data_IF_637039264055
#
_entry.id   IF_637039264055
#
_cell.length_a   1.000
_cell.length_b   1.000
_cell.length_c   1.000
_cell.angle_alpha   90.00
_cell.angle_beta   90.00
_cell.angle_gamma   90.00
#
_symmetry.space_group_name_H-M   'P 1'
#
loop_
_entity.id
_entity.type
_entity.pdbx_description
1 polymer ?
#
# COMPACT_ATOMS: atom_id res chain seq x y z
N UNK A 1 32.79 61.86 -5.60
CA UNK A 1 32.95 60.68 -6.77
C UNK A 1 33.77 59.99 -5.66
N UNK A 2 33.39 58.78 -5.04
CA UNK A 2 34.15 57.36 -5.48
C UNK A 2 35.81 57.34 -4.11
N UNK A 3 35.74 56.00 -4.35
CA UNK A 3 35.03 54.35 -3.84
C UNK A 3 35.69 53.94 -3.30
N UNK A 4 35.58 53.07 -2.16
CA UNK A 4 35.03 52.12 -1.24
C UNK A 4 36.81 51.09 -1.19
N UNK A 5 36.59 50.92 -0.17
CA UNK A 5 37.38 49.18 0.41
C UNK A 5 38.23 49.52 1.32
N UNK A 6 37.90 48.54 2.46
CA UNK A 6 38.71 47.63 3.39
C UNK A 6 38.16 47.20 4.41
N UNK A 7 38.33 45.85 4.34
CA UNK A 7 38.25 44.47 5.04
C UNK A 7 39.15 44.72 6.54
N UNK A 8 38.53 44.40 7.72
CA UNK A 8 38.47 43.22 8.58
C UNK A 8 38.41 43.16 10.15
N UNK A 9 38.09 42.13 10.48
CA UNK A 9 38.06 41.39 12.08
C UNK A 9 37.77 42.68 13.42
N UNK A 10 36.80 42.26 14.12
CA UNK A 10 36.52 41.74 14.92
C UNK A 10 35.51 41.55 16.03
N UNK A 11 34.97 40.30 16.66
CA UNK A 11 33.92 40.00 16.97
C UNK A 11 33.19 40.59 17.97
N UNK A 12 32.18 40.00 18.83
CA UNK A 12 31.65 40.29 19.63
C UNK A 12 30.39 39.02 20.05
N UNK A 13 30.48 38.86 22.02
CA UNK A 13 29.80 38.28 22.73
C UNK A 13 28.35 38.28 22.41
N UNK A 14 27.62 37.14 23.27
CA UNK A 14 27.01 35.94 23.32
C UNK A 14 25.68 37.54 24.58
N UNK A 15 24.44 37.40 24.04
CA UNK A 15 23.09 37.68 24.86
C UNK A 15 22.16 37.06 23.96
N UNK A 16 21.50 36.02 24.60
CA UNK A 16 19.94 35.59 23.95
C UNK A 16 19.03 36.34 24.68
N UNK A 17 18.98 37.43 23.83
CA UNK A 17 17.36 37.88 24.73
C UNK A 17 16.72 37.22 24.89
N UNK A 18 16.13 36.76 25.93
CA UNK A 18 14.78 35.99 26.69
C UNK A 18 13.54 36.86 25.86
N UNK A 19 13.03 35.65 24.44
CA UNK A 19 12.07 36.22 24.24
C UNK A 19 10.42 35.18 25.16
N UNK A 20 10.11 36.27 25.98
CA UNK A 20 9.01 35.80 26.93
C UNK A 20 7.97 35.39 26.06
N UNK A 21 7.81 33.73 26.44
CA UNK A 21 6.93 33.13 25.89
C UNK A 21 5.44 33.87 26.31
N UNK A 22 4.49 34.23 25.00
CA UNK A 22 3.35 34.31 25.30
C UNK A 22 2.62 33.10 25.54
N UNK A 23 1.88 33.29 26.99
CA UNK A 23 0.75 32.24 27.02
C UNK A 23 -0.46 32.85 26.11
N UNK A 24 -0.50 31.28 24.99
CA UNK A 24 -1.63 31.15 24.79
C UNK A 24 -3.14 31.46 25.54
N UNK A 25 -3.89 32.44 25.08
CA UNK A 25 -5.12 31.90 26.33
C UNK A 25 -6.22 30.94 25.27
N UNK A 26 -7.12 30.95 25.60
CA UNK A 26 -7.90 29.82 24.73
C UNK A 26 -8.52 30.00 23.47
N UNK A 27 -8.06 29.24 22.65
CA UNK A 27 -8.54 29.53 21.12
C UNK A 27 -9.57 29.49 20.40
N UNK A 28 -10.08 30.52 19.76
CA UNK A 28 -11.99 30.45 19.55
C UNK A 28 -11.68 29.39 18.10
N UNK A 29 -12.72 29.00 18.03
CA UNK A 29 -13.74 27.99 16.57
C UNK A 29 -12.40 28.47 15.35
N UNK A 30 -12.85 30.10 15.20
CA UNK A 30 -12.10 30.56 13.81
C UNK A 30 -10.44 30.63 13.96
N UNK A 31 -10.19 30.09 15.15
CA UNK A 31 -8.26 30.57 14.93
C UNK A 31 -7.90 28.85 15.14
N UNK A 32 -8.63 27.85 15.61
CA UNK A 32 -8.22 26.72 15.89
C UNK A 32 -8.90 25.67 14.16
N UNK A 33 -9.15 26.50 13.46
CA UNK A 33 -9.70 26.03 11.89
C UNK A 33 -9.15 26.79 10.84
N UNK A 34 -8.05 27.70 11.09
CA UNK A 34 -6.96 27.93 10.87
C UNK A 34 -6.31 27.05 10.26
N UNK A 35 -5.41 27.45 8.96
CA UNK A 35 -4.83 26.38 8.00
C UNK A 35 -3.37 26.30 9.50
N UNK A 36 -2.82 25.54 9.65
CA UNK A 36 -1.71 25.40 10.40
C UNK A 36 -0.57 25.46 9.07
N UNK A 37 0.27 26.01 9.21
CA UNK A 37 1.49 26.24 7.80
C UNK A 37 1.73 25.17 7.30
N UNK A 38 2.07 23.99 7.34
CA UNK A 38 1.87 22.54 7.01
C UNK A 38 0.91 22.01 7.00
N UNK A 39 0.33 22.61 5.72
CA UNK A 39 -1.56 21.86 5.40
C UNK A 39 -0.75 20.37 4.55
N UNK A 40 -1.03 19.39 4.60
CA UNK A 40 -0.95 18.46 4.20
C UNK A 40 -1.44 18.18 2.48
N UNK A 41 -1.11 17.38 1.81
CA UNK A 41 -1.62 17.58 0.21
C UNK A 41 -3.10 17.21 0.08
N UNK A 42 -3.29 16.58 1.04
CA UNK A 42 -5.04 16.06 1.32
C UNK A 42 -5.41 17.06 2.10
N UNK A 43 -5.24 17.38 2.78
CA UNK A 43 -5.98 18.61 3.34
C UNK A 43 -6.50 19.72 2.16
N UNK A 44 -5.08 20.16 1.31
CA UNK A 44 -5.24 21.41 0.17
C UNK A 44 -5.90 20.62 -0.65
N UNK A 45 -6.56 19.09 -1.06
CA UNK A 45 -7.72 18.91 -2.08
C UNK A 45 -8.59 19.25 -1.28
N UNK A 46 -8.98 18.40 -0.27
CA UNK A 46 -10.44 18.88 0.49
C UNK A 46 -10.39 20.22 0.51
N UNK A 47 -10.04 21.42 0.91
CA UNK A 47 -10.13 22.68 0.46
C UNK A 47 -10.58 23.14 -0.62
N UNK A 48 -10.25 22.77 -1.88
CA UNK A 48 -10.72 22.78 -3.12
C UNK A 48 -11.90 22.42 -3.46
N UNK A 49 -12.33 21.32 -2.86
CA UNK A 49 -13.47 20.76 -3.08
C UNK A 49 -14.78 21.99 -2.31
N UNK A 50 -15.20 22.50 -2.87
CA UNK A 50 -16.39 23.45 -1.62
C UNK A 50 -17.52 22.32 -1.00
N UNK A 51 -17.91 23.14 0.02
CA UNK A 51 -19.14 22.14 0.81
C UNK A 51 -19.91 21.59 0.03
N UNK A 52 -19.37 20.29 -0.30
CA UNK A 52 -20.30 19.42 -1.35
C UNK A 52 -21.57 18.74 0.08
N UNK A 53 -22.32 18.21 -0.03
CA UNK A 53 -22.78 17.36 0.45
C UNK A 53 -23.10 16.16 0.10
N UNK A 54 -22.06 15.11 0.58
CA UNK A 54 -21.77 13.34 0.04
C UNK A 54 -22.95 13.17 0.36
N UNK A 55 -23.67 12.47 -0.65
CA UNK A 55 -24.68 11.55 0.00
C UNK A 55 -24.09 10.00 0.21
N UNK A 56 -24.79 9.48 1.64
CA UNK A 56 -23.97 8.37 2.69
C UNK A 56 -24.78 7.14 1.70
N UNK A 57 -24.59 6.21 1.39
CA UNK A 57 -24.95 5.57 1.00
C UNK A 57 -25.34 4.45 2.45
N UNK A 58 -26.99 4.49 2.45
CA UNK A 58 -27.01 3.34 3.94
C UNK A 58 -26.94 2.23 4.67
N UNK A 59 -26.36 1.16 3.88
CA UNK A 59 -25.94 -0.24 4.13
C UNK A 59 -25.13 -0.89 4.65
N UNK A 60 -24.46 0.23 5.79
CA UNK A 60 -23.15 -0.01 6.37
C UNK A 60 -22.83 0.53 7.78
N UNK A 61 -24.07 0.51 8.39
CA UNK A 61 -24.35 1.47 9.69
C UNK A 61 -25.61 0.84 10.22
N UNK A 62 -25.55 0.29 11.63
CA UNK A 62 -26.52 -0.48 12.40
C UNK A 62 -27.31 1.34 12.88
N UNK A 63 -28.48 1.27 12.56
CA UNK A 63 -29.30 2.40 12.76
C UNK A 63 -30.37 1.94 13.81
N UNK A 64 -30.74 2.98 15.00
CA UNK A 64 -31.78 2.82 16.20
C UNK A 64 -32.82 3.15 15.42
N UNK A 65 -33.27 3.86 14.56
CA UNK A 65 -34.02 4.33 13.42
C UNK A 65 -33.85 4.43 12.13
N UNK A 66 -34.32 3.18 11.22
CA UNK A 66 -34.23 3.06 10.07
C UNK A 66 -35.51 4.47 9.07
N UNK A 67 -34.80 5.52 9.10
CA UNK A 67 -35.67 6.35 8.25
C UNK A 67 -35.31 5.92 6.68
N UNK A 68 -34.90 5.48 6.46
CA UNK A 68 -35.22 5.04 4.83
C UNK A 68 -36.48 4.30 4.23
N UNK A 69 -36.56 3.68 5.42
CA UNK A 69 -37.92 2.91 4.93
C UNK A 69 -39.01 4.03 5.18
N UNK A 70 -39.24 4.75 6.44
CA UNK A 70 -40.14 5.51 6.50
C UNK A 70 -39.85 6.72 5.05
N UNK A 71 -39.56 6.91 5.03
CA UNK A 71 -39.03 8.20 3.94
C UNK A 71 -39.12 7.21 2.37
N UNK A 72 -38.86 6.31 2.33
CA UNK A 72 -39.41 5.95 0.88
C UNK A 72 -40.76 5.47 0.65
N UNK A 73 -41.20 4.67 2.46
CA UNK A 73 -42.77 4.87 1.96
C UNK A 73 -43.52 5.87 2.03
N UNK A 74 -43.17 7.56 2.68
CA UNK A 74 -43.45 8.61 2.23
C UNK A 74 -43.32 8.93 1.34
N UNK A 75 -42.69 8.52 0.53
CA UNK A 75 -42.25 9.38 -1.49
C UNK A 75 -43.13 8.85 -1.73
N UNK A 76 -43.91 7.50 -1.90
CA UNK A 76 -44.99 6.81 -2.57
C UNK A 76 -46.42 7.34 -2.58
N UNK A 77 -46.39 8.13 -1.54
CA UNK A 77 -47.77 8.91 -1.30
C UNK A 77 -47.43 11.14 -1.67
N UNK A 78 -46.42 11.15 -1.67
CA UNK A 78 -46.23 12.39 -1.96
C UNK A 78 -45.76 13.19 -3.08
N UNK A 79 -45.95 14.38 -3.56
CA UNK A 79 -45.60 14.81 -5.06
C UNK A 79 -44.56 15.79 -4.98
N UNK A 80 -43.91 15.99 -5.48
CA UNK A 80 -43.47 17.69 -5.70
C UNK A 80 -44.37 18.71 -5.97
N UNK A 81 -44.51 19.29 -5.19
CA UNK A 81 -45.01 20.74 -5.50
C UNK A 81 -45.00 21.52 -6.54
N UNK A 82 -44.12 21.89 -7.09
CA UNK A 82 -44.06 22.56 -7.99
C UNK A 82 -44.14 21.88 -9.13
N UNK A 83 -43.21 20.85 -9.97
CA UNK A 83 -43.72 19.99 -10.99
C UNK A 83 -44.48 18.74 -10.90
N UNK A 84 -44.93 18.34 -9.66
CA UNK A 84 -45.92 17.46 -9.20
C UNK A 84 -45.54 15.76 -9.86
N UNK A 85 -44.11 15.80 -9.81
CA UNK A 85 -43.26 14.25 -10.34
C UNK A 85 -42.66 13.90 -8.76
N UNK A 86 -42.34 13.05 -8.95
CA UNK A 86 -42.22 11.76 -7.69
C UNK A 86 -40.69 12.71 -7.16
N UNK A 87 -40.51 12.81 -5.99
CA UNK A 87 -39.50 13.22 -5.06
C UNK A 87 -39.26 11.84 -4.12
N UNK A 88 -38.15 12.12 -4.08
CA UNK A 88 -36.95 10.93 -3.44
C UNK A 88 -36.30 11.74 -2.09
N UNK A 89 -36.32 11.01 -0.89
CA UNK A 89 -35.40 11.58 0.46
C UNK A 89 -34.02 10.88 -0.23
N UNK A 90 -33.19 11.53 0.59
CA UNK A 90 -31.94 11.01 0.88
C UNK A 90 -31.78 11.70 2.50
N UNK A 91 -30.44 11.51 3.06
CA UNK A 91 -29.72 11.97 4.30
C UNK A 91 -28.36 12.55 3.91
N UNK A 92 -27.74 13.79 4.41
CA UNK A 92 -26.81 14.15 4.22
C UNK A 92 -26.22 15.21 5.73
N UNK A 93 -24.76 15.57 5.25
CA UNK A 93 -24.57 16.30 6.32
C UNK A 93 -24.71 16.01 8.23
N UNK A 94 -24.60 14.75 8.11
CA UNK A 94 -24.91 13.97 9.58
C UNK A 94 -23.69 14.41 10.51
N UNK A 95 -24.36 15.03 11.71
CA UNK A 95 -24.11 15.48 12.64
C UNK A 95 -24.34 14.69 14.42
N UNK A 96 -23.33 13.31 14.78
CA UNK A 96 -24.49 12.77 15.65
C UNK A 96 -25.12 12.19 15.15
N UNK A 97 -26.57 12.52 15.77
CA UNK A 97 -27.95 11.70 15.72
C UNK A 97 -28.56 12.59 14.48
N UNK A 98 -28.54 14.17 13.96
CA UNK A 98 -28.98 14.71 13.66
C UNK A 98 -28.50 14.67 12.26
N UNK A 99 -28.96 15.02 11.18
CA UNK A 99 -28.69 14.90 9.59
C UNK A 99 -29.41 15.99 8.95
N UNK A 100 -28.92 16.34 7.32
CA UNK A 100 -30.50 17.12 6.38
C UNK A 100 -31.05 16.12 5.95
N UNK A 101 -32.10 15.95 6.14
CA UNK A 101 -33.08 15.45 4.78
C UNK A 101 -33.00 16.28 3.46
N UNK A 102 -32.55 15.81 2.40
CA UNK A 102 -32.21 16.24 1.31
C UNK A 102 -33.39 15.69 0.38
N UNK A 103 -34.47 16.04 -0.19
CA UNK A 103 -35.67 15.86 -0.82
C UNK A 103 -35.03 16.37 -2.62
N UNK A 104 -35.20 15.10 -3.23
CA UNK A 104 -34.35 15.37 -4.83
C UNK A 104 -35.72 15.23 -5.21
N UNK A 105 -35.93 15.91 -6.62
CA UNK A 105 -36.90 15.50 -7.33
C UNK A 105 -35.91 15.97 -8.88
N UNK A 106 -36.58 14.69 -9.84
CA UNK A 106 -35.60 14.95 -11.10
C UNK A 106 -35.29 16.41 -11.77
N UNK A 107 -36.52 17.39 -11.71
CA UNK A 107 -37.32 18.40 -12.39
C UNK A 107 -37.15 19.63 -11.58
N UNK A 108 -36.26 19.90 -10.39
CA UNK A 108 -36.81 20.50 -9.43
C UNK A 108 -34.88 20.64 -8.47
N UNK A 109 -34.50 22.07 -8.01
CA UNK A 109 -33.51 22.04 -6.88
C UNK A 109 -33.69 21.21 -5.58
N UNK A 110 -32.92 20.41 -5.42
CA UNK A 110 -32.68 19.42 -4.48
C UNK A 110 -32.98 20.53 -2.80
N UNK A 111 -33.94 20.32 -1.83
CA UNK A 111 -34.26 21.15 -1.09
C UNK A 111 -33.52 20.57 0.54
N UNK A 112 -33.06 21.24 1.29
CA UNK A 112 -32.25 20.67 2.14
C UNK A 112 -33.03 20.94 3.63
N UNK A 113 -33.17 20.06 4.59
CA UNK A 113 -34.12 20.14 5.53
C UNK A 113 -33.45 19.77 7.17
N UNK A 114 -33.35 20.63 7.82
CA UNK A 114 -32.34 19.11 9.28
C UNK A 114 -33.32 18.67 9.52
N UNK A 115 -33.33 17.43 10.23
CA UNK A 115 -33.84 16.71 10.98
C UNK A 115 -34.36 17.50 12.16
N UNK A 116 -33.32 18.33 13.16
CA UNK A 116 -33.61 19.00 14.26
C UNK A 116 -33.38 20.30 14.27
N UNK A 117 -33.68 21.03 15.09
CA UNK A 117 -33.36 22.67 15.51
C UNK A 117 -31.65 22.70 15.95
N UNK A 118 -31.12 23.68 14.90
CA UNK A 118 -29.31 23.85 14.85
C UNK A 118 -29.64 24.43 16.62
N UNK A 119 -28.58 24.09 17.09
CA UNK A 119 -27.86 24.64 18.52
C UNK A 119 -26.75 25.84 18.42
N UNK A 120 -27.30 27.04 18.69
CA UNK A 120 -25.91 27.71 17.87
C UNK A 120 -25.18 28.38 18.53
N UNK A 121 -24.82 27.76 19.89
CA UNK A 121 -23.91 27.26 20.24
C UNK A 121 -23.02 25.71 20.79
N UNK A 122 -23.59 25.29 19.80
CA UNK A 122 -23.33 23.69 19.53
C UNK A 122 -21.99 23.38 20.47
N UNK A 123 -20.47 24.08 19.92
CA UNK A 123 -19.62 23.82 19.92
C UNK A 123 -19.14 24.23 21.32
N UNK A 124 -19.33 25.17 21.31
CA UNK A 124 -18.93 25.98 22.77
C UNK A 124 -19.17 25.01 23.89
N UNK A 125 -20.95 24.53 24.26
CA UNK A 125 -21.13 23.51 24.92
C UNK A 125 -20.42 22.35 24.58
N UNK A 126 -20.51 21.31 23.25
CA UNK A 126 -19.29 20.44 23.83
C UNK A 126 -18.25 20.68 23.90
N UNK A 127 -17.32 22.07 23.74
CA UNK A 127 -15.68 22.04 24.23
C UNK A 127 -16.09 22.00 25.49
N UNK A 128 -16.80 22.16 26.60
CA UNK A 128 -16.98 22.89 27.79
C UNK A 128 -17.33 21.30 28.39
N UNK A 129 -17.48 19.93 27.78
CA UNK A 129 -18.22 19.38 28.04
C UNK A 129 -16.97 17.62 28.00
N UNK A 130 -16.31 18.50 26.80
CA UNK A 130 -15.09 17.91 26.21
C UNK A 130 -14.15 17.50 26.56
N UNK A 131 -13.66 19.02 26.87
CA UNK A 131 -12.38 19.19 27.49
C UNK A 131 -11.88 18.28 28.32
N UNK A 132 -12.90 17.90 29.29
CA UNK A 132 -12.72 16.62 30.49
C UNK A 132 -12.79 15.25 30.03
N UNK A 133 -13.20 15.02 28.52
CA UNK A 133 -13.53 13.68 28.39
C UNK A 133 -12.83 13.26 26.77
N UNK A 134 -11.96 14.46 26.71
CA UNK A 134 -11.11 14.18 25.20
C UNK A 134 -10.46 13.08 24.81
N UNK A 135 -10.72 12.18 24.37
CA UNK A 135 -9.88 10.61 23.91
C UNK A 135 -8.86 10.82 23.04
N UNK A 136 -8.43 12.52 23.10
CA UNK A 136 -7.27 12.49 21.71
C UNK A 136 -5.66 11.89 22.58
N UNK A 137 -4.90 11.07 22.05
CA UNK A 137 -4.05 10.46 22.40
C UNK A 137 -2.84 10.86 21.76
N UNK A 138 -2.92 11.66 20.09
CA UNK A 138 -2.26 12.51 20.44
C UNK A 138 -1.99 14.01 20.19
N UNK A 139 -0.47 14.47 19.91
CA UNK A 139 -0.11 15.63 20.08
C UNK A 139 0.22 16.29 18.57
N UNK A 140 0.13 17.58 17.96
CA UNK A 140 1.51 17.94 16.83
C UNK A 140 0.43 17.18 15.51
N UNK A 141 1.22 17.42 14.33
CA UNK A 141 1.35 16.82 12.60
C UNK A 141 0.73 15.15 13.26
N UNK A 142 -0.39 15.35 11.84
CA UNK A 142 -0.74 13.71 11.37
C UNK A 142 0.56 13.58 10.37
N UNK A 143 1.48 13.70 10.12
CA UNK A 143 3.13 12.97 10.01
C UNK A 143 3.72 12.63 11.00
N UNK A 144 3.52 13.30 12.13
CA UNK A 144 4.21 12.56 13.14
C UNK A 144 3.75 11.72 14.01
N UNK A 145 2.41 11.20 14.02
CA UNK A 145 1.49 9.80 14.16
C UNK A 145 2.50 8.92 14.65
N UNK A 146 2.92 7.91 12.93
CA UNK A 146 3.28 7.23 12.73
C UNK A 146 4.84 6.95 13.53
N UNK A 147 5.76 8.58 13.02
CA UNK A 147 7.16 8.49 14.34
C UNK A 147 6.90 8.36 15.77
N UNK A 148 5.70 8.99 16.33
CA UNK A 148 5.52 8.64 17.39
C UNK A 148 5.03 7.64 17.91
N UNK A 149 4.02 6.67 17.12
CA UNK A 149 3.52 5.66 17.57
C UNK A 149 4.68 4.26 17.62
N UNK A 150 5.42 4.28 16.48
CA UNK A 150 6.63 3.06 16.22
C UNK A 150 7.36 3.54 17.62
N UNK A 151 8.06 4.82 17.89
CA UNK A 151 8.85 5.33 19.25
C UNK A 151 8.26 4.40 20.30
N UNK A 152 6.56 4.23 20.84
CA UNK A 152 6.00 4.09 21.49
C UNK A 152 6.03 2.52 21.42
N UNK A 153 5.64 1.84 20.52
CA UNK A 153 6.27 0.53 20.24
C UNK A 153 7.34 0.01 20.60
N UNK A 154 7.98 0.45 20.39
CA UNK A 154 9.40 -0.19 20.88
C UNK A 154 9.72 0.14 21.74
N UNK A 155 9.78 1.35 22.78
CA UNK A 155 9.81 1.58 24.23
C UNK A 155 9.02 0.44 25.54
N UNK A 156 7.83 0.41 24.50
CA UNK A 156 6.97 -0.48 25.25
C UNK A 156 6.92 -1.61 25.53
N UNK A 157 7.84 -2.48 24.67
CA UNK A 157 8.36 -4.04 24.33
C UNK A 157 9.62 -4.20 25.55
N UNK A 158 10.38 -2.83 25.51
CA UNK A 158 11.50 -2.61 26.62
C UNK A 158 11.23 -2.73 27.95
N UNK A 159 10.11 -1.66 27.97
CA UNK A 159 9.69 -1.36 29.32
C UNK A 159 8.73 -2.62 30.01
N UNK A 160 7.90 -3.03 29.18
CA UNK A 160 7.06 -4.01 30.04
C UNK A 160 7.57 -5.62 30.08
N UNK A 161 8.54 -5.72 28.98
CA UNK A 161 8.54 -7.11 28.52
C UNK A 161 9.86 -7.36 28.47
N UNK A 162 10.75 -6.72 28.94
CA UNK A 162 12.61 -6.75 28.82
C UNK A 162 12.95 -6.93 27.36
N UNK A 163 12.12 -6.58 26.34
CA UNK A 163 12.55 -7.28 25.11
C UNK A 163 13.14 -5.75 24.15
N UNK A 164 13.43 -6.49 23.13
CA UNK A 164 13.90 -5.05 22.46
C UNK A 164 13.73 -5.48 20.40
N UNK A 165 13.73 -4.70 19.94
CA UNK A 165 13.89 -4.88 18.38
C UNK A 165 14.98 -4.81 17.59
N UNK A 166 15.81 -5.51 17.17
CA UNK A 166 16.89 -5.45 16.68
C UNK A 166 16.75 -5.09 14.91
N UNK A 167 15.29 -4.77 14.75
CA UNK A 167 15.28 -4.75 12.89
C UNK A 167 14.30 -4.00 12.99
N UNK A 168 14.88 -2.58 11.95
CA UNK A 168 13.13 -2.03 12.00
C UNK A 168 13.09 -2.09 10.25
N UNK A 169 12.07 -2.23 10.08
CA UNK A 169 11.85 -2.67 8.37
C UNK A 169 10.54 -1.50 7.46
N UNK A 170 11.76 -0.46 6.73
CA UNK A 170 10.76 0.49 6.23
C UNK A 170 10.90 0.91 4.97
N UNK A 171 10.09 1.37 4.63
CA UNK A 171 9.73 2.38 3.13
C UNK A 171 10.99 3.42 3.16
N UNK A 172 12.45 3.06 2.41
CA UNK A 172 13.30 4.77 2.11
C UNK A 172 13.56 5.36 3.69
N UNK A 173 13.87 6.35 3.23
CA UNK A 173 14.67 7.36 4.48
C UNK A 173 13.36 8.03 5.66
N UNK A 174 12.89 7.03 6.17
CA UNK A 174 11.72 7.90 7.43
C UNK A 174 12.08 8.00 8.11
N UNK A 175 11.48 9.76 8.73
CA UNK A 175 11.54 10.32 9.64
C UNK A 175 11.40 9.35 11.31
N UNK A 176 10.60 8.58 10.66
CA UNK A 176 10.26 7.43 12.18
C UNK A 176 11.50 6.72 12.12
N UNK A 177 12.38 5.99 11.31
CA UNK A 177 13.88 5.57 11.70
C UNK A 177 14.51 6.50 12.55
N UNK A 178 15.08 7.89 12.30
CA UNK A 178 15.43 8.33 12.59
C UNK A 178 15.25 8.97 14.34
N UNK A 179 14.12 9.28 14.25
CA UNK A 179 13.50 9.24 15.57
C UNK A 179 13.71 8.18 16.65
N UNK A 180 13.61 6.86 16.17
CA UNK A 180 13.69 5.57 16.72
C UNK A 180 15.27 5.53 16.93
N UNK A 181 15.76 6.05 16.49
CA UNK A 181 17.44 5.93 16.57
C UNK A 181 18.06 7.03 17.72
N UNK A 182 17.67 8.09 17.70
CA UNK A 182 17.83 9.29 18.15
C UNK A 182 17.20 8.98 19.69
N UNK A 183 16.02 8.56 20.03
CA UNK A 183 15.31 8.18 20.92
C UNK A 183 15.61 6.94 21.77
N UNK A 184 15.51 5.51 21.44
CA UNK A 184 16.11 4.06 21.98
C UNK A 184 17.42 4.36 22.58
N UNK A 185 17.36 3.26 23.60
CA UNK A 185 18.54 3.41 24.50
C UNK A 185 19.42 2.65 24.23
N UNK A 186 19.34 1.55 22.65
CA UNK A 186 20.03 0.74 22.14
C UNK A 186 19.76 0.82 20.39
N UNK A 187 20.74 0.10 19.99
CA UNK A 187 21.13 0.06 18.70
C UNK A 187 20.20 -0.68 17.66
N UNK A 188 18.89 -0.20 16.73
CA UNK A 188 18.35 -1.18 15.91
C UNK A 188 19.07 -0.66 14.36
N UNK A 189 18.75 -2.16 13.41
CA UNK A 189 19.43 -1.28 11.94
C UNK A 189 17.97 -1.49 11.54
N UNK A 190 17.99 -0.38 10.49
CA UNK A 190 17.22 -0.30 9.13
C UNK A 190 17.30 -1.60 8.30
N UNK A 191 16.64 -2.14 8.10
CA UNK A 191 16.22 -3.02 6.93
C UNK A 191 15.15 -2.25 5.73
N UNK A 192 15.31 -2.96 4.52
CA UNK A 192 14.26 -2.05 3.55
C UNK A 192 13.76 -3.41 2.89
N UNK A 193 12.19 -3.27 3.04
CA UNK A 193 11.02 -4.07 2.73
C UNK A 193 11.50 -4.18 1.24
N UNK A 194 11.77 -5.61 0.49
CA UNK A 194 11.98 -6.14 -0.54
C UNK A 194 11.08 -5.67 -1.92
N UNK A 195 9.79 -5.80 -1.45
CA UNK A 195 8.96 -5.68 -2.16
C UNK A 195 9.10 -4.40 -2.78
N UNK A 196 9.63 -2.84 -1.85
CA UNK A 196 9.57 -1.62 -2.09
C UNK A 196 10.53 -1.29 -3.10
N UNK A 197 11.40 -1.93 -2.80
CA UNK A 197 13.46 -1.82 -3.84
C UNK A 197 12.87 -2.67 -5.49
N UNK A 198 12.18 -3.63 -5.40
CA UNK A 198 11.36 -4.31 -6.31
C UNK A 198 10.45 -3.07 -7.05
N UNK A 199 9.64 -2.19 -6.85
CA UNK A 199 8.78 -0.88 -6.78
C UNK A 199 9.60 -0.29 -7.21
N UNK A 200 10.89 0.52 -6.62
CA UNK A 200 11.99 1.29 -7.09
C UNK A 200 12.20 0.69 -8.60
N UNK A 201 13.27 -0.35 -8.37
CA UNK A 201 13.30 -0.71 -9.98
C UNK A 201 12.73 -0.53 -10.88
N UNK A 202 11.26 -1.22 -11.15
CA UNK A 202 10.22 -0.50 -12.39
C UNK A 202 9.90 0.70 -12.09
N UNK A 203 10.33 1.55 -11.45
CA UNK A 203 9.74 2.67 -11.26
C UNK A 203 10.90 3.74 -11.77
N UNK A 204 11.83 3.09 -11.82
CA UNK A 204 13.06 4.35 -12.19
C UNK A 204 12.83 3.77 -13.76
N UNK A 205 13.16 2.17 -14.30
CA UNK A 205 12.79 2.00 -15.65
C UNK A 205 11.36 2.73 -16.39
N UNK A 206 10.84 2.92 -15.42
CA UNK A 206 9.64 3.59 -16.20
C UNK A 206 9.94 5.11 -16.49
N UNK A 207 10.29 5.42 -15.35
CA UNK A 207 10.57 7.05 -15.63
C UNK A 207 12.14 7.51 -16.12
N UNK A 208 12.22 6.34 -16.71
CA UNK A 208 13.76 6.66 -17.71
C UNK A 208 13.21 6.36 -19.22
N UNK A 209 12.17 5.36 -19.44
CA UNK A 209 11.61 5.47 -20.16
C UNK A 209 10.69 6.43 -20.75
N UNK A 210 9.98 7.20 -19.95
CA UNK A 210 9.25 8.82 -20.02
C UNK A 210 9.87 9.30 -20.45
N UNK A 211 11.09 9.97 -20.07
CA UNK A 211 12.15 11.04 -19.87
C UNK A 211 12.86 11.19 -20.89
N UNK A 212 13.41 9.93 -21.53
CA UNK A 212 14.60 9.84 -22.68
C UNK A 212 13.58 9.37 -24.03
N UNK A 213 13.95 10.06 -24.74
CA UNK A 213 13.38 10.37 -26.31
C UNK A 213 14.37 8.61 -26.65
N UNK A 214 13.25 7.91 -27.77
CA UNK A 214 14.05 6.99 -28.42
C UNK A 214 14.07 5.54 -27.57
N UNK A 215 14.12 5.62 -26.17
CA UNK A 215 13.66 4.47 -25.35
C UNK A 215 11.89 3.88 -25.67
N UNK A 216 11.29 4.27 -25.81
CA UNK A 216 10.23 3.62 -26.15
C UNK A 216 10.04 3.08 -27.57
N UNK A 217 8.67 2.15 -27.85
CA UNK A 217 8.54 1.17 -28.91
C UNK A 217 8.69 -0.35 -28.84
N UNK A 218 8.53 -0.83 -30.00
CA UNK A 218 8.74 -2.14 -30.35
C UNK A 218 10.24 -2.46 -30.06
N UNK A 219 10.88 -3.42 -29.96
CA UNK A 219 12.16 -3.56 -29.55
C UNK A 219 13.13 -3.12 -28.75
N UNK A 220 12.52 -2.13 -27.95
CA UNK A 220 13.25 -1.21 -27.14
C UNK A 220 12.78 -1.94 -25.72
N UNK A 221 12.84 -0.52 -24.37
CA UNK A 221 11.93 -0.50 -23.11
C UNK A 221 10.37 -0.99 -22.95
N UNK A 222 10.34 -2.14 -23.99
CA UNK A 222 8.55 -2.54 -23.23
C UNK A 222 8.28 -2.40 -21.53
N UNK A 223 7.23 -2.57 -21.55
CA UNK A 223 6.37 -3.11 -20.20
C UNK A 223 6.72 -4.72 -20.19
N UNK A 224 6.93 -5.16 -20.96
CA UNK A 224 7.24 -6.78 -20.85
C UNK A 224 8.70 -6.93 -20.49
N UNK A 225 9.40 -6.21 -21.38
CA UNK A 225 10.94 -6.30 -20.37
C UNK A 225 11.22 -5.54 -19.26
N UNK A 226 10.29 -4.28 -18.88
CA UNK A 226 10.39 -3.61 -17.48
C UNK A 226 10.05 -4.43 -16.38
N UNK A 227 8.85 -5.45 -17.40
CA UNK A 227 8.49 -6.66 -15.36
C UNK A 227 9.48 -8.06 -15.59
N UNK A 228 9.88 -7.94 -16.58
CA UNK A 228 10.81 -9.09 -16.35
C UNK A 228 12.53 -8.46 -15.63
N UNK A 229 13.11 -7.50 -15.79
CA UNK A 229 13.81 -6.69 -15.45
C UNK A 229 13.56 -6.22 -13.42
N UNK A 230 12.52 -5.89 -13.46
CA UNK A 230 12.27 -5.55 -12.15
C UNK A 230 11.72 -7.29 -11.35
N UNK A 231 11.61 -7.94 -11.77
CA UNK A 231 11.14 -9.73 -11.24
C UNK A 231 12.43 -10.32 -11.29
N UNK A 232 13.34 -10.26 -11.99
CA UNK A 232 14.54 -10.51 -12.02
C UNK A 232 16.00 -10.33 -11.24
N UNK A 233 15.63 -9.05 -10.93
CA UNK A 233 16.03 -8.03 -9.69
C UNK A 233 15.88 -8.18 -8.39
N UNK A 234 14.71 -8.16 -8.32
CA UNK A 234 13.96 -9.25 -6.99
C UNK A 234 13.86 -10.30 -6.64
N UNK A 235 14.27 -11.34 -7.67
CA UNK A 235 14.55 -12.35 -7.44
C UNK A 235 16.18 -12.53 -7.21
N UNK A 236 16.53 -12.21 -8.01
CA UNK A 236 18.43 -11.85 -7.41
C UNK A 236 18.90 -11.98 -5.67
N UNK A 237 17.75 -10.74 -5.26
CA UNK A 237 18.15 -10.45 -3.62
C UNK A 237 17.12 -11.08 -3.01
N UNK A 238 16.06 -11.83 -3.18
CA UNK A 238 15.43 -13.03 -2.57
C UNK A 238 16.00 -14.00 -2.32
N UNK A 239 16.94 -14.65 -3.43
CA UNK A 239 17.47 -16.25 -3.43
C UNK A 239 19.41 -15.92 -3.14
N UNK A 240 19.52 -14.44 -3.16
CA UNK A 240 20.85 -14.46 -2.60
C UNK A 240 21.27 -13.38 -1.27
N UNK A 241 19.71 -13.45 -0.42
CA UNK A 241 19.56 -12.74 1.12
C UNK A 241 20.67 -12.93 2.02
N UNK A 242 21.33 -14.16 1.98
CA UNK A 242 22.40 -14.05 3.02
C UNK A 242 23.71 -13.31 3.07
N UNK A 243 24.33 -13.35 1.63
CA UNK A 243 25.40 -12.90 1.30
C UNK A 243 25.47 -11.42 0.66
N UNK A 244 25.78 -10.26 0.98
CA UNK A 244 25.92 -9.27 0.28
C UNK A 244 26.70 -9.19 -1.59
N UNK A 245 27.65 -9.78 -1.41
CA UNK A 245 28.65 -10.15 -2.70
C UNK A 245 27.98 -11.22 -3.54
N UNK A 246 27.26 -11.82 -2.95
CA UNK A 246 26.65 -13.00 -4.12
C UNK A 246 25.10 -12.28 -4.52
N UNK A 247 24.78 -11.66 -3.40
CA UNK A 247 23.05 -10.56 -4.39
C UNK A 247 23.80 -9.49 -5.27
N UNK A 248 24.72 -8.99 -4.90
CA UNK A 248 25.82 -7.73 -6.15
C UNK A 248 25.92 -8.75 -7.51
N UNK A 249 26.43 -9.95 -7.28
CA UNK A 249 26.72 -10.79 -8.42
C UNK A 249 25.69 -11.06 -9.08
N UNK A 250 24.69 -11.85 -8.31
CA UNK A 250 23.36 -12.12 -8.69
C UNK A 250 22.69 -10.98 -9.54
N UNK A 251 22.65 -9.67 -9.12
CA UNK A 251 22.42 -8.77 -9.59
C UNK A 251 22.38 -8.52 -11.18
N UNK A 252 23.67 -7.94 -10.86
CA UNK A 252 24.61 -8.20 -12.05
C UNK A 252 24.54 -9.06 -13.46
N UNK A 253 24.35 -10.09 -12.90
CA UNK A 253 24.18 -11.23 -13.52
C UNK A 253 22.70 -11.54 -14.55
N UNK A 254 21.73 -10.99 -14.12
CA UNK A 254 20.55 -10.48 -14.65
C UNK A 254 20.75 -9.40 -15.96
N UNK A 255 21.54 -8.51 -15.56
CA UNK A 255 21.51 -7.31 -16.37
C UNK A 255 22.31 -7.84 -17.65
N UNK A 256 24.05 -8.65 -17.33
CA UNK A 256 24.83 -8.92 -18.46
C UNK A 256 24.04 -10.45 -19.03
N UNK A 257 23.20 -10.99 -18.27
CA UNK A 257 22.55 -12.05 -19.17
C UNK A 257 21.45 -11.75 -20.07
N UNK A 258 20.63 -10.37 -20.21
CA UNK A 258 20.00 -9.85 -20.84
C UNK A 258 20.80 -8.77 -22.36
N UNK A 259 21.77 -8.58 -21.60
CA UNK A 259 22.85 -8.06 -23.22
C UNK A 259 23.60 -9.07 -23.54
N UNK A 260 23.23 -10.28 -23.56
CA UNK A 260 24.33 -11.28 -23.87
C UNK A 260 23.53 -11.67 -25.34
N UNK A 261 24.82 -11.92 -26.09
CA UNK A 261 24.10 -12.56 -27.77
C UNK A 261 25.31 -13.51 -27.74
N UNK A 262 25.31 -14.30 -29.01
CA UNK A 262 25.88 -15.39 -29.60
C UNK A 262 27.48 -15.09 -29.91
N UNK A 263 27.79 -13.98 -30.53
CA UNK A 263 29.07 -13.32 -30.41
C UNK A 263 29.55 -12.86 -29.03
N UNK A 264 28.91 -12.27 -28.20
CA UNK A 264 29.35 -11.95 -27.14
C UNK A 264 28.78 -12.75 -25.77
N UNK A 265 28.58 -13.77 -25.74
CA UNK A 265 28.14 -14.16 -24.37
C UNK A 265 28.84 -13.61 -23.54
N UNK A 266 27.75 -13.68 -22.37
CA UNK A 266 27.99 -12.57 -20.72
C UNK A 266 27.47 -12.71 -19.92
N UNK A 267 27.59 -14.66 -19.57
CA UNK A 267 27.00 -15.53 -18.29
C UNK A 267 27.87 -15.71 -17.07
N UNK A 268 29.29 -14.59 -16.85
CA UNK A 268 30.18 -15.27 -16.50
C UNK A 268 29.79 -14.91 -14.41
N UNK A 269 28.80 -14.07 -14.16
CA UNK A 269 28.34 -13.86 -13.00
C UNK A 269 26.33 -15.03 -12.65
N UNK A 270 26.99 -15.67 -14.03
CA UNK A 270 25.42 -16.51 -13.70
C UNK A 270 25.53 -17.87 -12.76
N UNK A 271 25.29 -18.78 -12.14
CA UNK A 271 25.59 -20.10 -11.61
C UNK A 271 25.68 -20.80 -12.59
N UNK A 272 26.66 -21.71 -12.02
CA UNK A 272 27.03 -22.57 -13.24
C UNK A 272 26.78 -24.20 -13.45
N UNK A 273 26.74 -25.22 -14.09
CA UNK A 273 26.19 -26.50 -13.08
C UNK A 273 24.38 -26.66 -14.08
N UNK A 274 24.29 -28.02 -14.05
CA UNK A 274 23.25 -28.08 -14.82
C UNK A 274 21.86 -27.99 -13.65
N UNK A 275 22.03 -27.13 -12.87
CA UNK A 275 20.91 -26.76 -12.03
C UNK A 275 20.68 -25.55 -12.30
N UNK A 276 21.56 -24.61 -13.03
CA UNK A 276 22.01 -22.30 -13.21
C UNK A 276 20.11 -22.42 -13.89
N UNK A 277 19.85 -21.58 -13.44
CA UNK A 277 19.00 -20.61 -14.29
C UNK A 277 19.06 -20.35 -15.60
N UNK A 278 20.24 -20.47 -15.93
CA UNK A 278 21.00 -19.43 -17.17
C UNK A 278 21.27 -20.75 -18.13
N UNK A 279 20.31 -20.44 -19.09
CA UNK A 279 20.35 -22.04 -20.15
C UNK A 279 21.79 -22.36 -20.62
N UNK A 280 22.06 -20.88 -20.96
CA UNK A 280 23.99 -21.16 -21.64
C UNK A 280 24.38 -21.84 -20.41
N UNK A 281 24.57 -21.42 -19.25
CA UNK A 281 25.58 -22.24 -18.25
C UNK A 281 25.06 -23.48 -18.47
N UNK A 282 24.01 -23.92 -18.49
CA UNK A 282 23.33 -25.47 -18.39
C UNK A 282 23.89 -25.93 -19.67
N UNK A 283 23.79 -25.29 -20.78
CA UNK A 283 24.09 -25.96 -22.31
C UNK A 283 25.34 -26.37 -21.85
N UNK A 284 26.53 -25.14 -21.44
CA UNK A 284 27.68 -25.24 -21.19
C UNK A 284 28.03 -26.27 -19.75
N UNK A 285 27.37 -26.85 -19.31
CA UNK A 285 27.76 -28.02 -18.12
C UNK A 285 27.17 -29.20 -18.73
N UNK A 286 26.31 -29.16 -20.11
CA UNK A 286 26.10 -30.73 -20.37
C UNK A 286 26.52 -30.81 -22.12
N UNK A 287 27.73 -30.34 -22.42
CA UNK A 287 28.56 -29.84 -23.55
C UNK A 287 27.52 -29.69 -24.74
N UNK A 288 26.92 -28.74 -24.89
CA UNK A 288 25.88 -29.01 -25.44
C UNK A 288 25.43 -27.20 -26.08
N UNK A 289 27.05 -26.39 -25.99
CA UNK A 289 26.88 -25.23 -26.43
C UNK A 289 26.79 -24.62 -28.06
N UNK A 290 27.06 -25.67 -28.89
CA UNK A 290 27.33 -25.84 -30.32
C UNK A 290 25.96 -25.62 -30.98
N UNK A 291 24.77 -26.05 -29.82
CA UNK A 291 23.77 -26.18 -30.50
C UNK A 291 22.77 -24.68 -29.62
N UNK A 292 23.45 -24.02 -29.09
CA UNK A 292 22.55 -22.79 -28.00
C UNK A 292 22.65 -21.55 -28.79
N UNK A 293 21.09 -21.59 -28.90
CA UNK A 293 21.42 -20.00 -29.25
C UNK A 293 20.67 -18.93 -28.41
N UNK A 294 21.31 -17.67 -28.58
CA UNK A 294 20.54 -16.41 -27.36
C UNK A 294 19.29 -16.13 -28.01
N UNK A 295 18.38 -15.87 -26.97
CA UNK A 295 17.24 -14.44 -27.12
C UNK A 295 17.58 -13.86 -27.49
N UNK A 296 16.72 -12.80 -28.03
CA UNK A 296 17.08 -11.13 -28.53
C UNK A 296 17.34 -10.62 -27.42
N UNK A 297 18.77 -10.88 -27.76
CA UNK A 297 19.07 -9.20 -26.51
C UNK A 297 19.00 -7.80 -26.68
N UNK A 298 18.78 -7.51 -25.22
CA UNK A 298 18.31 -6.04 -25.24
C UNK A 298 19.16 -5.28 -25.72
N UNK A 299 18.53 -4.46 -26.87
CA UNK A 299 19.73 -3.24 -27.56
C UNK A 299 20.47 -2.70 -26.66
N UNK A 300 21.32 -1.95 -27.12
CA UNK A 300 22.44 -1.04 -27.00
C UNK A 300 22.19 -0.14 -26.37
N UNK A 301 21.47 0.93 -26.79
CA UNK A 301 20.96 2.06 -26.49
C UNK A 301 19.96 1.58 -25.56
N UNK A 302 19.05 0.85 -25.05
CA UNK A 302 18.67 0.51 -23.94
C UNK A 302 19.31 0.19 -22.47
N UNK A 303 20.45 -0.86 -22.69
CA UNK A 303 21.49 -0.97 -22.23
C UNK A 303 22.48 0.21 -21.82
N UNK A 304 22.36 0.93 -21.96
CA UNK A 304 23.26 1.81 -21.73
C UNK A 304 22.61 2.77 -21.22
N UNK A 305 21.45 3.12 -21.70
CA UNK A 305 20.34 3.99 -20.65
C UNK A 305 20.36 3.31 -19.19
N UNK A 306 19.81 2.21 -19.18
CA UNK A 306 19.85 1.62 -17.36
C UNK A 306 20.63 1.25 -16.59
N UNK A 307 21.81 0.89 -17.02
CA UNK A 307 23.02 0.13 -16.64
C UNK A 307 23.49 1.16 -15.32
N UNK A 308 23.11 2.54 -15.41
CA UNK A 308 23.14 3.26 -14.29
C UNK A 308 22.29 3.44 -13.13
N UNK A 309 21.02 2.70 -13.81
CA UNK A 309 20.08 2.56 -12.37
C UNK A 309 20.28 1.09 -11.62
N UNK A 310 21.02 0.37 -12.44
CA UNK A 310 21.61 -1.12 -11.95
C UNK A 310 22.48 -0.57 -11.03
N UNK A 311 23.65 0.29 -11.12
CA UNK A 311 24.63 0.82 -10.53
C UNK A 311 24.07 1.60 -9.08
N UNK A 312 23.40 2.77 -9.68
CA UNK A 312 22.55 3.09 -8.18
C UNK A 312 21.90 1.99 -7.08
N UNK A 313 21.22 0.69 -7.86
CA UNK A 313 20.30 -0.16 -6.82
C UNK A 313 21.16 -1.26 -6.53
N UNK A 314 22.64 -1.51 -6.73
CA UNK A 314 23.19 -2.19 -6.32
C UNK A 314 24.04 -2.00 -5.40
N UNK A 315 24.87 -0.49 -5.02
CA UNK A 315 24.94 0.05 -4.23
C UNK A 315 25.18 -0.37 -2.63
N UNK A 316 26.42 -0.77 -2.19
CA UNK A 316 26.54 -1.50 -0.77
C UNK A 316 25.31 -1.24 0.17
N UNK A 317 25.19 0.27 0.60
CA UNK A 317 24.31 0.84 1.69
C UNK A 317 22.91 0.35 1.25
N UNK A 318 22.31 0.27 -0.01
CA UNK A 318 21.04 -0.24 -0.31
C UNK A 318 21.08 -1.76 0.15
N UNK A 319 22.10 -2.81 -0.78
CA UNK A 319 21.85 -4.17 -0.63
C UNK A 319 22.21 -4.62 1.05
N UNK A 320 22.78 -4.03 1.78
CA UNK A 320 23.24 -4.38 2.87
C UNK A 320 22.16 -4.64 3.73
N UNK A 321 20.65 -3.23 3.52
CA UNK A 321 19.72 -3.50 4.00
C UNK A 321 18.22 -4.44 3.40
N UNK A 322 19.11 -4.86 2.31
CA UNK A 322 18.39 -6.20 1.74
C UNK A 322 18.38 -7.58 2.52
N UNK A 323 19.75 -7.33 3.20
CA UNK A 323 19.83 -9.10 3.62
C UNK A 323 18.99 -9.55 4.90
N UNK A 324 18.68 -10.62 4.75
CA UNK A 324 17.52 -11.47 5.01
C UNK A 324 16.20 -11.36 4.38
N UNK A 325 16.22 -10.36 3.61
CA UNK A 325 14.75 -11.02 2.62
C UNK A 325 13.34 -10.16 3.13
N UNK A 326 13.58 -9.34 4.01
CA UNK A 326 12.73 -8.73 4.81
C UNK A 326 11.02 -7.80 3.89
N UNK A 327 9.81 -7.80 4.43
CA UNK A 327 8.87 -7.36 3.77
C UNK A 327 7.77 -7.10 4.48
N UNK A 328 6.95 -6.46 4.29
CA UNK A 328 6.07 -6.09 5.37
C UNK A 328 4.38 -6.56 4.75
N UNK A 329 4.70 -7.48 4.17
CA UNK A 329 3.61 -8.27 3.64
C UNK A 329 2.01 -9.17 4.84
N UNK A 330 3.14 -9.44 5.79
CA UNK A 330 2.27 -9.73 6.92
C UNK A 330 1.71 -8.76 7.88
N UNK A 331 2.44 -7.65 8.22
CA UNK A 331 1.88 -6.26 8.88
C UNK A 331 0.77 -5.28 7.72
N UNK A 332 0.77 -5.37 6.33
CA UNK A 332 0.02 -4.94 5.41
C UNK A 332 -1.30 -5.97 5.59
N UNK A 333 -1.31 -7.19 5.80
CA UNK A 333 -2.67 -8.07 5.23
C UNK A 333 -3.13 -8.02 7.07
N UNK A 334 -2.43 -8.26 8.06
CA UNK A 334 -2.88 -7.77 9.27
C UNK A 334 -4.04 -5.98 9.36
N UNK A 335 -3.14 -5.20 9.30
CA UNK A 335 -4.19 -4.01 9.38
C UNK A 335 -4.68 -4.05 7.68
N UNK A 336 -5.38 -5.02 6.96
CA UNK A 336 -6.02 -4.75 6.06
C UNK A 336 -7.36 -5.44 6.38
N UNK A 337 -7.24 -6.23 7.59
CA UNK A 337 -8.46 -6.80 8.10
C UNK A 337 -8.86 -5.84 9.51
N UNK A 338 -8.14 -4.86 9.98
CA UNK A 338 -8.80 -3.97 10.72
C UNK A 338 -9.18 -2.60 10.36
N UNK A 339 -8.74 -2.74 8.54
CA UNK A 339 -9.31 -1.43 8.13
C UNK A 339 -10.64 -2.13 7.43
N UNK A 340 -10.98 -3.63 7.63
CA UNK A 340 -11.98 -4.16 6.63
C UNK A 340 -13.09 -3.93 7.67
N UNK A 341 -12.80 -4.21 9.12
CA UNK A 341 -14.13 -3.39 10.22
C UNK A 341 -13.83 -2.31 10.69
N UNK A 342 -13.59 -1.34 10.56
CA UNK A 342 -13.43 -0.24 10.90
C UNK A 342 -12.77 0.68 9.87
N UNK A 343 -13.46 0.84 9.00
CA UNK A 343 -13.06 1.59 7.65
C UNK A 343 -12.54 2.72 8.04
N UNK A 344 -11.28 3.14 7.21
CA UNK A 344 -10.56 4.88 7.20
C UNK A 344 -11.68 5.71 6.84
N UNK A 345 -12.61 5.57 6.08
CA UNK A 345 -13.57 6.49 5.42
C UNK A 345 -14.97 6.87 6.07
N UNK A 346 -14.53 6.22 7.70
CA UNK A 346 -15.84 6.33 8.50
C UNK A 346 -15.20 6.85 9.50
N UNK A 347 -15.53 7.65 10.50
CA UNK A 347 -14.97 7.87 11.91
C UNK A 347 -15.22 6.99 13.05
N UNK A 348 -14.45 5.98 13.40
CA UNK A 348 -14.35 5.17 14.14
C UNK A 348 -13.66 5.66 15.40
N UNK A 349 -13.82 5.62 16.38
CA UNK A 349 -13.38 6.31 17.73
C UNK A 349 -12.74 5.12 18.24
N UNK A 350 -11.58 5.20 19.86
CA UNK A 350 -10.93 3.86 19.56
C UNK A 350 -11.20 3.20 20.17
N UNK A 351 -12.90 3.12 20.70
CA UNK A 351 -12.95 1.65 21.35
C UNK A 351 -13.35 0.78 20.41
N UNK A 352 -13.95 1.15 19.18
CA UNK A 352 -14.23 1.02 17.91
C UNK A 352 -12.60 -0.05 17.14
N UNK A 353 -11.80 0.91 17.06
CA UNK A 353 -10.65 0.75 16.41
C UNK A 353 -9.84 -0.69 17.09
N UNK A 354 -10.27 -0.51 18.82
CA UNK A 354 -9.64 -1.12 19.55
C UNK A 354 -10.01 -2.93 19.26
N UNK A 355 -11.46 -2.87 18.94
CA UNK A 355 -12.20 -4.51 18.97
C UNK A 355 -12.07 -4.78 17.74
N UNK A 356 -11.71 -3.75 16.96
CA UNK A 356 -11.59 -4.25 15.12
C UNK A 356 -10.07 -4.75 15.21
N UNK A 357 -9.14 -4.44 16.35
CA UNK A 357 -8.00 -4.64 16.74
C UNK A 357 -7.66 -6.16 16.87
N UNK A 358 -8.52 -6.16 17.79
CA UNK A 358 -8.71 -8.03 18.67
C UNK A 358 -9.21 -8.94 17.50
N UNK A 359 -10.66 -8.06 16.91
CA UNK A 359 -11.18 -9.42 16.39
C UNK A 359 -10.05 -9.49 15.09
N UNK A 360 -9.31 -8.44 14.39
CA UNK A 360 -8.53 -9.07 13.72
C UNK A 360 -7.20 -9.67 13.88
N UNK A 361 -6.66 -9.69 15.12
CA UNK A 361 -6.02 -10.90 15.97
C UNK A 361 -6.27 -12.26 15.98
N UNK A 362 -7.49 -12.02 15.95
CA UNK A 362 -8.08 -13.50 16.27
C UNK A 362 -8.08 -14.35 14.58
N UNK A 363 -8.60 -13.64 14.08
CA UNK A 363 -9.13 -14.07 12.34
C UNK A 363 -7.67 -14.11 11.96
N UNK A 364 -6.80 -13.19 11.81
CA UNK A 364 -5.29 -13.10 11.66
C UNK A 364 -4.82 -14.63 11.76
N UNK A 365 -4.56 -15.05 13.45
CA UNK A 365 -3.61 -15.84 13.67
C UNK A 365 -4.74 -17.64 13.51
N UNK A 366 -6.26 -17.39 14.12
CA UNK A 366 -6.45 -18.25 14.35
C UNK A 366 -7.99 -18.86 13.47
N UNK A 367 -8.11 -18.20 12.47
CA UNK A 367 -9.45 -18.02 11.51
C UNK A 367 -10.55 -17.91 12.08
N UNK A 368 -11.87 -17.73 11.31
CA UNK A 368 -13.53 -17.15 11.22
C UNK A 368 -13.62 -18.73 12.59
N UNK A 369 -12.93 -19.45 12.38
CA UNK A 369 -13.72 -20.73 13.64
C UNK A 369 -13.33 -19.96 15.14
N UNK A 370 -12.09 -19.59 15.81
CA UNK A 370 -12.10 -18.98 16.29
C UNK A 370 -13.32 -17.85 17.10
N UNK A 371 -13.60 -17.18 16.00
CA UNK A 371 -14.84 -15.96 16.17
C UNK A 371 -15.97 -16.80 17.07
N UNK A 372 -16.08 -18.33 16.85
CA UNK A 372 -16.95 -18.85 17.95
C UNK A 372 -17.06 -18.69 19.39
N UNK A 373 -15.89 -18.95 19.78
CA UNK A 373 -15.49 -18.61 21.19
C UNK A 373 -15.56 -17.29 21.65
N UNK A 374 -16.01 -16.16 20.73
CA UNK A 374 -15.86 -14.80 21.15
C UNK A 374 -17.47 -14.82 21.20
N UNK A 375 -18.26 -15.49 20.76
CA UNK A 375 -19.92 -15.75 20.52
C UNK A 375 -20.43 -16.23 21.80
N UNK A 376 -19.71 -17.27 21.94
CA UNK A 376 -19.89 -18.26 23.25
C UNK A 376 -19.70 -17.30 24.20
N UNK A 377 -18.71 -16.10 24.49
CA UNK A 377 -18.27 -15.44 25.71
C UNK A 377 -19.17 -14.38 25.73
N UNK A 378 -19.46 -14.14 24.73
CA UNK A 378 -20.74 -12.80 24.47
C UNK A 378 -22.51 -13.87 24.66
N UNK A 379 -22.14 -14.84 24.92
CA UNK A 379 -23.04 -15.76 25.59
C UNK A 379 -24.40 -15.41 24.13
N UNK A 380 -23.95 -15.56 23.27
CA UNK A 380 -24.65 -15.81 21.68
C UNK A 380 -25.13 -17.10 21.41
N UNK A 381 -26.22 -17.44 21.63
CA UNK A 381 -26.48 -18.97 20.96
C UNK A 381 -25.56 -19.30 19.52
N UNK A 382 -24.61 -19.74 19.19
CA UNK A 382 -24.55 -20.61 17.92
C UNK A 382 -25.28 -21.05 17.53
N UNK A 383 -25.48 -20.91 16.33
CA UNK A 383 -26.47 -21.59 15.32
C UNK A 383 -25.24 -22.33 14.12
N UNK A 384 -26.19 -23.34 13.54
CA UNK A 384 -25.42 -23.98 12.43
C UNK A 384 -24.86 -23.71 11.54
N UNK A 385 -25.74 -22.39 10.77
CA UNK A 385 -25.30 -21.18 9.65
C UNK A 385 -24.42 -20.52 10.00
N UNK A 386 -24.18 -19.86 11.20
CA UNK A 386 -22.79 -19.31 11.63
C UNK A 386 -22.03 -20.38 11.69
N UNK A 387 -22.02 -21.00 12.31
CA UNK A 387 -20.60 -22.62 12.50
C UNK A 387 -20.07 -23.17 11.29
N UNK A 388 -21.45 -23.83 10.37
CA UNK A 388 -20.98 -24.03 9.16
C UNK A 388 -20.35 -22.71 7.92
N UNK A 389 -20.81 -21.50 8.08
CA UNK A 389 -19.94 -20.32 7.58
C UNK A 389 -18.56 -20.13 8.06
N UNK A 390 -18.27 -20.51 9.15
CA UNK A 390 -17.09 -20.20 9.77
C UNK A 390 -15.79 -21.59 9.33
N UNK A 391 -16.56 -22.35 9.36
CA UNK A 391 -15.76 -23.47 8.83
C UNK A 391 -15.35 -23.29 7.37
N UNK A 392 -16.30 -23.01 6.44
CA UNK A 392 -16.29 -22.91 5.09
C UNK A 392 -15.37 -22.06 4.68
N UNK A 393 -15.49 -20.62 5.11
CA UNK A 393 -14.56 -19.20 4.89
C UNK A 393 -13.16 -19.76 5.50
N UNK A 394 -12.83 -20.31 6.03
CA UNK A 394 -11.57 -21.10 7.32
C UNK A 394 -10.72 -22.08 5.97
N UNK A 395 -11.54 -22.91 5.78
CA UNK A 395 -11.47 -24.04 4.33
C UNK A 395 -10.72 -23.24 3.07
N UNK A 396 -11.78 -22.41 2.46
CA UNK A 396 -11.76 -21.55 1.76
C UNK A 396 -10.22 -20.71 1.49
N UNK A 397 -9.90 -20.30 3.06
CA UNK A 397 -8.62 -19.46 2.82
C UNK A 397 -7.60 -20.22 3.12
N UNK A 398 -7.46 -21.49 3.58
CA UNK A 398 -6.73 -22.26 3.23
C UNK A 398 -6.03 -22.92 1.94
N UNK A 399 -7.39 -22.76 0.92
CA UNK A 399 -7.47 -23.46 -0.21
C UNK A 399 -6.52 -22.40 -1.00
N UNK A 400 -6.64 -21.49 -0.93
CA UNK A 400 -6.62 -20.45 -1.58
C UNK A 400 -5.38 -19.76 -1.10
N UNK A 401 -4.84 -20.12 -0.09
CA UNK A 401 -3.10 -20.11 0.43
C UNK A 401 -2.28 -21.43 -0.12
N UNK A 402 -3.21 -22.53 -0.29
CA UNK A 402 -2.09 -23.52 -1.10
C UNK A 402 -2.15 -23.27 -2.13
N UNK A 403 -3.11 -23.02 -2.72
CA UNK A 403 -3.22 -22.53 -3.91
C UNK A 403 -2.25 -21.51 -4.78
N UNK A 404 -1.95 -20.70 -3.95
CA UNK A 404 -1.12 -19.79 -4.19
C UNK A 404 0.78 -20.01 -3.94
N UNK A 405 0.71 -21.14 -2.86
CA UNK A 405 1.69 -21.63 -2.81
C UNK A 405 2.41 -22.40 -3.84
N UNK A 406 1.03 -23.29 -4.10
CA UNK A 406 1.35 -23.77 -4.85
C UNK A 406 2.03 -23.68 -6.65
N UNK A 407 1.39 -22.38 -6.74
CA UNK A 407 1.30 -21.64 -7.56
C UNK A 407 2.81 -21.08 -7.72
N UNK A 408 3.92 -20.94 -6.63
CA UNK A 408 4.87 -20.30 -6.68
C UNK A 408 6.31 -21.17 -7.18
N UNK A 409 5.66 -22.74 -7.10
CA UNK A 409 6.29 -23.85 -7.37
C UNK A 409 7.24 -24.21 -8.35
N UNK A 410 8.44 -24.82 -8.49
CA UNK A 410 8.48 -25.29 -9.52
C UNK A 410 7.56 -26.01 -10.60
N UNK A 411 7.15 -26.82 -9.60
CA UNK A 411 5.99 -27.87 -10.22
C UNK A 411 4.60 -26.93 -10.85
N UNK A 412 4.41 -26.66 -10.39
CA UNK A 412 3.12 -25.58 -11.23
C UNK A 412 3.81 -24.75 -12.15
N UNK A 413 4.41 -24.45 -12.39
CA UNK A 413 5.28 -23.74 -13.77
C UNK A 413 5.22 -24.96 -15.10
N UNK A 414 5.68 -25.85 -14.38
CA UNK A 414 5.62 -26.99 -15.36
C UNK A 414 4.82 -27.47 -15.97
N UNK A 415 3.47 -27.63 -15.23
CA UNK A 415 2.25 -28.38 -15.17
C UNK A 415 1.30 -27.52 -16.54
N UNK A 416 1.63 -25.86 -15.68
CA UNK A 416 1.48 -24.43 -16.58
C UNK A 416 1.43 -24.63 -18.25
N UNK A 417 2.84 -25.13 -18.14
CA UNK A 417 3.83 -25.41 -19.78
C UNK A 417 3.02 -26.26 -20.41
N UNK A 418 2.91 -27.28 -19.66
CA UNK A 418 2.58 -28.77 -19.97
C UNK A 418 1.30 -28.59 -20.71
N UNK A 419 0.14 -28.17 -19.97
CA UNK A 419 -0.96 -27.93 -20.23
C UNK A 419 -1.17 -26.89 -21.61
N UNK A 420 -0.50 -25.70 -21.58
CA UNK A 420 -0.31 -24.68 -22.49
C UNK A 420 0.09 -25.28 -23.75
N UNK A 421 0.88 -25.96 -23.53
CA UNK A 421 2.29 -27.28 -25.15
C UNK A 421 0.87 -28.24 -25.50
N UNK A 422 -0.18 -28.60 -24.38
CA UNK A 422 -1.57 -29.81 -24.94
C UNK A 422 -2.40 -28.45 -25.83
N UNK A 423 -2.53 -28.04 -24.74
CA UNK A 423 -4.10 -26.82 -25.55
C UNK A 423 -3.70 -26.22 -27.20
N UNK A 424 -1.93 -26.12 -27.28
CA UNK A 424 -1.68 -25.61 -28.31
C UNK A 424 -1.29 -26.81 -29.74
N UNK A 425 -1.61 -28.27 -29.23
CA UNK A 425 -0.99 -29.30 -29.61
C UNK A 425 -2.40 -29.95 -30.44
N UNK A 426 -3.42 -29.49 -29.51
CA UNK A 426 -5.10 -29.53 -29.42
C UNK A 426 -5.66 -28.67 -30.72
N UNK A 427 -5.06 -27.29 -31.04
CA UNK A 427 -5.20 -26.15 -31.75
C UNK A 427 -4.45 -26.57 -32.97
N UNK A 428 -3.67 -27.24 -33.48
CA UNK A 428 -2.66 -27.92 -34.00
C UNK A 428 -3.12 -28.90 -34.63
N UNK A 429 -3.71 -29.59 -33.87
CA UNK A 429 -4.71 -31.20 -34.54
C UNK A 429 -6.31 -30.26 -34.91
N UNK A 430 -6.72 -29.22 -34.54
CA UNK A 430 -7.92 -28.60 -35.27
C UNK A 430 -7.74 -28.02 -36.70
N UNK A 431 -6.29 -27.31 -36.99
CA UNK A 431 -6.19 -26.48 -37.50
C UNK A 431 -5.26 -27.80 -38.77
N UNK A 432 -5.19 -29.27 -38.51
CA UNK A 432 -4.85 -30.32 -39.29
C UNK A 432 -5.85 -30.99 -40.13
N UNK A 433 -7.31 -30.68 -39.38
CA UNK A 433 -8.57 -31.25 -39.91
C UNK A 433 -9.25 -30.52 -41.08
N UNK A 434 -8.92 -28.99 -40.94
CA UNK A 434 -9.58 -28.45 -41.54
C UNK A 434 -8.36 -27.57 -43.15
N UNK A 435 -7.60 -28.52 -43.34
CA UNK A 435 -7.34 -28.77 -44.90
C UNK A 435 -6.54 -29.51 -45.06
N UNK A 436 -7.56 -30.48 -45.57
CA UNK A 436 -7.69 -32.26 -46.46
C UNK A 436 -6.86 -31.13 -47.93
N UNK A 437 -6.18 -31.98 -48.16
CA UNK A 437 -5.25 -32.34 -50.01
C UNK A 437 -6.72 -31.84 -50.94
N UNK A 438 -6.42 -30.92 -51.54
CA UNK A 438 -7.63 -30.59 -52.59
C UNK A 438 -8.18 -30.90 -53.74
N UNK A 439 -8.96 -31.18 -54.14
CA UNK A 439 -10.26 -31.45 -55.05
C UNK A 439 -10.25 -30.66 -56.15
N UNK A 440 -9.27 -30.97 -57.36
CA UNK A 440 -9.73 -29.95 -58.61
C UNK A 440 -10.63 -30.35 -59.19
N UNK A 441 -11.50 -29.73 -59.72
CA UNK A 441 -12.79 -29.32 -60.93
C UNK A 441 -12.70 -28.21 -61.66
#
# INVERSE_FOLDING_TARGET
MDRKGKRHEVGKSTERADRKRKRFGPVNRYETEKPNLNISTSSKKLSSFGETNVTVYPNISYRIINFITVFSTISEYIKCKTCKGDVEFCEGNKRGLGFKIILKCKSCVPKEINSCPLVQNAYEIWQQEHENQCAANHTGSAGKMEPDAMLEIFQRANELYGMKYVNYIGDGNSKTYSKIIEQLPYDVQKKECINHVQKRMGTRLRNRKKNEKGLSGKGKLTENLTKDLTLYYSLAIRRNSDFLENMKKAIWATFFHKCSTDEKPQHDNCPTGKDSWCKWQKARALGNLDIFTHEPAMPEAVSKAIKSIYEDLSRDDLLQRCLGAFNQNNNKSFNQIIWKIAPKSLFSDTHIVQIAANIARILFNNGHVALLDVLELLHIKIGQTVYDYCHYVDEERVRIAEGCAYANTHESRLNVRITSDVDKEAFLDVEELLYGPGIAE
#
